data_IF_095459401255
#
_entry.id   IF_095459401255
#
_cell.length_a   1.000
_cell.length_b   1.000
_cell.length_c   1.000
_cell.angle_alpha   90.00
_cell.angle_beta   90.00
_cell.angle_gamma   90.00
#
_symmetry.space_group_name_H-M   'P 1'
#
loop_
_entity.id
_entity.type
_entity.pdbx_description
1 polymer ?
#
# COMPACT_ATOMS: atom_id res chain seq x y z
N UNK A 1 0.24 -20.89 32.81
CA UNK A 1 0.67 -20.89 31.95
C UNK A 1 1.18 -19.47 30.98
N UNK A 2 -0.42 -18.63 31.30
CA UNK A 2 -0.25 -17.20 30.24
C UNK A 2 0.32 -15.78 30.85
N UNK A 3 1.12 -16.07 32.22
CA UNK A 3 1.35 -15.12 33.28
C UNK A 3 2.89 -15.02 32.85
N UNK A 4 3.49 -16.09 32.66
CA UNK A 4 5.35 -16.01 32.56
C UNK A 4 5.78 -15.55 31.00
N UNK A 5 5.02 -15.40 30.20
CA UNK A 5 5.15 -14.92 28.66
C UNK A 5 5.09 -13.49 28.42
N UNK A 6 4.74 -12.55 29.39
CA UNK A 6 4.96 -11.23 29.39
C UNK A 6 5.79 -10.44 29.96
N UNK A 7 6.90 -11.56 30.61
CA UNK A 7 8.19 -10.73 31.17
C UNK A 7 9.30 -10.58 29.98
N UNK A 8 9.44 -11.44 28.97
CA UNK A 8 10.59 -11.20 28.05
C UNK A 8 10.16 -10.87 26.98
N UNK A 9 9.44 -9.73 27.13
CA UNK A 9 9.42 -8.72 25.65
C UNK A 9 9.61 -7.44 26.39
N UNK A 10 9.91 -6.92 27.56
CA UNK A 10 10.28 -5.86 27.84
C UNK A 10 11.60 -5.42 28.52
N UNK A 11 12.83 -6.36 27.77
CA UNK A 11 14.18 -6.20 27.43
C UNK A 11 15.24 -5.73 26.43
N UNK A 12 14.06 -5.58 25.55
CA UNK A 12 14.44 -5.81 23.77
C UNK A 12 14.09 -4.30 23.13
N UNK A 13 13.54 -3.35 23.98
CA UNK A 13 13.94 -1.89 22.81
C UNK A 13 15.46 -0.91 23.65
N UNK A 14 15.89 -1.19 22.71
CA UNK A 14 16.54 0.11 22.46
C UNK A 14 16.04 1.42 21.46
N UNK A 15 16.27 2.25 22.84
CA UNK A 15 15.86 3.52 22.02
C UNK A 15 16.73 4.18 21.27
N UNK A 16 16.74 4.59 19.89
CA UNK A 16 17.49 5.22 19.08
C UNK A 16 17.99 6.55 19.98
N UNK A 17 19.70 6.93 20.12
CA UNK A 17 19.94 7.61 21.14
C UNK A 17 20.04 9.03 19.84
N UNK A 18 19.14 9.97 20.29
CA UNK A 18 19.29 11.31 19.76
C UNK A 18 20.41 12.18 20.06
N UNK A 19 21.52 12.20 19.82
CA UNK A 19 22.92 13.26 20.40
C UNK A 19 23.52 13.29 18.77
N UNK A 20 22.92 14.16 18.59
CA UNK A 20 23.52 14.76 16.83
C UNK A 20 24.65 15.67 17.36
N UNK A 21 25.13 15.81 18.80
CA UNK A 21 26.22 16.74 18.90
C UNK A 21 27.78 15.91 17.81
N UNK A 22 27.92 15.96 16.71
CA UNK A 22 29.34 15.90 16.17
C UNK A 22 30.10 17.00 16.48
N UNK A 23 31.55 16.25 17.12
CA UNK A 23 32.42 16.59 17.65
C UNK A 23 32.78 17.46 16.73
N UNK A 24 32.97 18.41 16.40
CA UNK A 24 33.62 19.56 15.00
C UNK A 24 34.66 19.71 15.81
N UNK A 25 34.94 20.31 17.26
CA UNK A 25 35.94 20.75 17.68
C UNK A 25 37.16 19.77 17.58
N UNK A 26 38.02 18.74 17.81
CA UNK A 26 39.07 17.88 17.32
C UNK A 26 39.49 18.39 15.86
N UNK A 27 38.99 18.54 14.85
CA UNK A 27 39.75 18.73 14.13
C UNK A 27 40.42 19.57 13.67
N UNK A 28 40.01 21.00 14.38
CA UNK A 28 40.59 22.44 14.61
C UNK A 28 42.17 22.56 15.03
N UNK A 29 42.33 21.74 15.92
CA UNK A 29 43.40 21.76 16.32
C UNK A 29 44.52 21.28 15.77
N UNK A 30 44.72 20.35 15.25
CA UNK A 30 45.63 19.87 14.52
C UNK A 30 46.09 20.42 13.05
N UNK A 31 45.06 21.34 12.15
CA UNK A 31 45.62 22.33 11.20
C UNK A 31 46.14 23.37 11.61
N UNK A 32 46.14 23.90 13.03
CA UNK A 32 46.95 24.86 13.00
C UNK A 32 48.24 24.58 13.13
N UNK A 33 48.92 23.40 13.78
CA UNK A 33 50.16 22.88 14.36
C UNK A 33 50.78 22.80 12.90
N UNK A 34 50.23 22.20 11.96
CA UNK A 34 50.97 21.96 10.65
C UNK A 34 51.22 23.29 9.83
N UNK A 35 50.22 24.07 9.60
CA UNK A 35 50.54 25.39 8.93
C UNK A 35 51.78 26.33 9.63
N UNK A 36 51.77 26.10 10.91
CA UNK A 36 53.19 26.76 11.49
C UNK A 36 54.81 26.15 11.43
N UNK A 37 54.59 25.09 11.23
CA UNK A 37 55.58 24.36 10.77
C UNK A 37 56.45 24.58 9.45
N UNK A 38 55.33 24.87 8.67
CA UNK A 38 55.58 25.09 7.25
C UNK A 38 56.12 26.61 6.77
N UNK A 39 55.70 27.37 7.93
CA UNK A 39 56.13 28.91 7.74
C UNK A 39 57.84 28.91 8.27
N UNK A 40 58.40 28.12 8.94
CA UNK A 40 59.66 28.27 9.83
C UNK A 40 60.74 27.44 9.12
N UNK A 41 60.57 26.66 8.25
CA UNK A 41 61.45 26.17 7.52
C UNK A 41 61.91 26.92 6.39
N UNK A 42 60.98 28.05 5.73
CA UNK A 42 61.45 28.41 4.37
C UNK A 42 61.84 30.26 4.46
N UNK A 43 62.65 30.38 6.13
CA UNK A 43 63.08 31.88 6.42
C UNK A 43 64.54 32.56 5.91
N UNK A 44 65.03 31.01 6.12
CA UNK A 44 67.12 31.46 5.58
C UNK A 44 67.46 31.24 4.22
N UNK A 45 66.89 30.51 3.46
CA UNK A 45 67.67 30.44 1.92
C UNK A 45 66.81 30.87 0.75
N UNK A 46 66.27 32.03 0.97
CA UNK A 46 66.24 33.25 0.12
C UNK A 46 67.04 34.79 -0.40
N UNK A 47 68.10 34.51 -0.62
CA UNK A 47 68.42 35.75 -1.08
C UNK A 47 69.22 34.82 -2.40
N UNK A 48 68.98 35.35 -3.81
CA UNK A 48 69.55 35.15 -4.82
C UNK A 48 68.81 33.90 -5.86
N UNK A 49 67.67 33.53 -5.50
CA UNK A 49 66.97 32.63 -6.37
C UNK A 49 66.30 33.61 -7.74
N UNK A 50 66.68 33.70 -8.82
CA UNK A 50 65.90 33.94 -10.02
C UNK A 50 65.09 33.98 -10.05
N UNK A 51 64.19 35.25 -10.30
CA UNK A 51 62.99 35.44 -10.33
C UNK A 51 62.17 34.99 -11.09
N UNK A 52 62.68 34.50 -12.66
CA UNK A 52 62.13 33.54 -13.25
C UNK A 52 61.65 32.07 -13.11
N UNK A 53 62.30 31.63 -12.07
CA UNK A 53 61.96 29.85 -11.46
C UNK A 53 60.71 30.53 -10.51
N UNK A 54 60.62 31.55 -9.86
CA UNK A 54 59.54 31.88 -8.85
C UNK A 54 58.26 32.11 -10.00
N UNK A 55 58.18 32.65 -11.02
CA UNK A 55 57.01 32.79 -11.94
C UNK A 55 56.45 31.41 -12.50
N UNK A 56 57.82 30.98 -12.86
CA UNK A 56 57.01 29.27 -13.71
C UNK A 56 56.40 28.41 -12.22
N UNK A 57 56.57 29.08 -11.29
CA UNK A 57 55.96 27.62 -10.14
C UNK A 57 54.43 28.09 -9.67
N UNK A 58 54.58 29.59 -9.56
CA UNK A 58 53.23 30.20 -9.38
C UNK A 58 52.24 30.28 -10.54
N UNK A 59 52.52 30.19 -11.71
CA UNK A 59 51.82 29.42 -13.17
C UNK A 59 51.52 27.71 -12.80
N UNK A 60 52.21 27.05 -12.76
CA UNK A 60 51.84 25.85 -12.82
C UNK A 60 51.07 25.31 -11.57
N UNK A 61 50.99 26.01 -10.40
CA UNK A 61 49.97 26.11 -9.38
C UNK A 61 48.78 26.10 -9.56
N UNK A 62 48.62 27.72 -10.49
CA UNK A 62 47.31 28.25 -11.12
C UNK A 62 46.61 27.42 -11.71
N UNK A 63 47.36 26.36 -13.15
CA UNK A 63 46.93 25.61 -13.95
C UNK A 63 46.47 24.38 -13.16
N UNK A 64 47.07 23.60 -11.89
CA UNK A 64 46.67 22.79 -11.08
C UNK A 64 45.60 23.01 -10.29
N UNK A 65 45.19 24.62 -9.70
CA UNK A 65 44.03 24.94 -9.34
C UNK A 65 42.57 24.92 -10.35
N UNK A 66 42.80 25.62 -11.17
CA UNK A 66 41.78 25.88 -12.32
C UNK A 66 41.61 24.22 -13.18
N UNK A 67 42.39 23.04 -13.20
CA UNK A 67 41.90 21.62 -13.41
C UNK A 67 41.04 21.11 -12.38
N UNK A 68 41.09 20.92 -11.69
CA UNK A 68 40.74 21.42 -9.70
C UNK A 68 39.51 21.46 -10.15
N UNK A 69 38.94 22.52 -9.82
CA UNK A 69 37.70 23.68 -10.38
C UNK A 69 36.93 22.86 -11.54
N UNK A 70 37.47 22.25 -12.64
CA UNK A 70 36.41 22.19 -13.56
C UNK A 70 36.72 20.66 -13.21
N UNK A 71 37.41 19.44 -12.83
CA UNK A 71 36.96 18.48 -13.16
C UNK A 71 35.64 18.39 -11.38
N UNK A 72 35.72 19.36 -10.54
CA UNK A 72 34.71 19.66 -9.93
C UNK A 72 33.13 20.02 -9.92
N UNK A 73 33.51 20.76 -11.13
CA UNK A 73 32.17 21.59 -12.01
C UNK A 73 31.48 20.04 -13.03
N UNK A 74 32.16 19.22 -13.25
CA UNK A 74 31.76 18.27 -14.05
C UNK A 74 31.05 17.07 -13.46
N UNK A 75 32.01 16.88 -11.95
CA UNK A 75 30.92 16.29 -11.42
C UNK A 75 29.83 16.19 -10.35
N UNK A 76 29.50 17.50 -10.67
CA UNK A 76 27.75 18.14 -9.94
C UNK A 76 27.14 17.58 -10.61
N UNK A 77 27.32 17.79 -12.08
CA UNK A 77 26.25 17.47 -13.53
C UNK A 77 26.34 15.65 -13.34
N UNK A 78 27.24 15.12 -13.07
CA UNK A 78 26.54 13.83 -12.93
C UNK A 78 26.04 12.91 -12.25
N UNK A 79 25.72 14.13 -10.98
CA UNK A 79 25.32 13.72 -9.63
C UNK A 79 24.01 14.27 -9.26
N UNK A 80 23.59 14.78 -9.99
CA UNK A 80 22.00 14.77 -10.00
C UNK A 80 21.28 13.63 -9.76
N UNK A 81 20.90 13.69 -8.25
CA UNK A 81 19.90 12.06 -8.56
C UNK A 81 18.69 12.41 -9.13
N UNK A 82 18.77 11.37 -9.94
CA UNK A 82 18.21 10.67 -10.96
C UNK A 82 16.33 10.29 -10.26
N UNK A 83 15.73 10.81 -9.94
CA UNK A 83 14.46 10.92 -9.37
C UNK A 83 13.28 10.66 -10.51
N UNK A 84 12.44 9.79 -10.32
CA UNK A 84 11.78 9.58 -11.43
C UNK A 84 10.30 8.98 -10.26
N UNK A 85 9.27 9.22 -11.54
CA UNK A 85 7.73 9.04 -10.58
C UNK A 85 7.06 7.68 -11.22
N UNK A 86 6.40 7.18 -10.28
CA UNK A 86 5.44 5.67 -11.33
C UNK A 86 4.16 5.49 -10.18
N UNK A 87 2.81 5.92 -11.35
CA UNK A 87 1.77 6.05 -10.48
C UNK A 87 1.35 4.28 -10.15
N UNK A 88 1.56 3.86 -9.09
CA UNK A 88 1.69 2.11 -9.03
C UNK A 88 -0.13 2.00 -8.99
N UNK A 89 -1.09 3.40 -9.08
CA UNK A 89 -2.44 2.95 -8.95
C UNK A 89 -2.98 2.51 -10.39
N UNK A 90 -2.73 3.21 -11.35
CA UNK A 90 -2.57 3.21 -13.02
C UNK A 90 -1.65 2.37 -13.17
N UNK A 91 -0.63 1.78 -12.88
CA UNK A 91 -0.03 0.27 -12.86
C UNK A 91 -0.73 -1.04 -12.70
N UNK A 92 -1.30 -0.74 -11.57
CA UNK A 92 -2.31 -2.22 -10.87
C UNK A 92 -3.48 -2.22 -12.10
N UNK A 93 -3.90 -1.01 -12.40
CA UNK A 93 -5.25 -1.25 -13.07
C UNK A 93 -4.79 -1.53 -14.59
N UNK A 94 -3.93 -1.11 -15.15
CA UNK A 94 -3.02 -1.69 -16.32
C UNK A 94 -2.74 -3.26 -16.70
N UNK A 95 -2.37 -3.76 -15.35
CA UNK A 95 -1.80 -4.88 -15.33
C UNK A 95 -2.89 -6.34 -15.69
N UNK A 96 -2.62 -6.99 -16.53
CA UNK A 96 -3.76 -7.57 -16.83
C UNK A 96 -4.39 -9.17 -15.52
N UNK A 97 -3.60 -9.26 -14.87
CA UNK A 97 -3.86 -9.67 -13.67
C UNK A 97 -4.45 -9.51 -13.31
N UNK A 98 -4.38 -8.68 -12.49
CA UNK A 98 -5.10 -7.38 -11.67
C UNK A 98 -6.84 -7.72 -12.35
N UNK A 99 -7.28 -7.87 -12.98
CA UNK A 99 -8.57 -8.04 -13.78
C UNK A 99 -9.03 -9.89 -13.42
N UNK A 100 -7.89 -10.09 -13.57
CA UNK A 100 -8.05 -11.84 -12.85
C UNK A 100 -8.20 -12.27 -11.93
N UNK A 101 -7.22 -11.55 -10.91
CA UNK A 101 -7.76 -11.69 -9.73
C UNK A 101 -8.81 -11.07 -9.51
N UNK A 102 -9.28 -10.09 -9.98
CA UNK A 102 -10.83 -9.38 -9.73
C UNK A 102 -11.82 -10.22 -9.72
N UNK A 103 -11.95 -10.61 -10.86
CA UNK A 103 -12.80 -12.13 -11.10
C UNK A 103 -12.97 -12.99 -10.54
N UNK A 104 -11.43 -13.35 -9.89
CA UNK A 104 -11.95 -14.38 -8.85
C UNK A 104 -12.56 -14.27 -7.48
N UNK A 105 -11.81 -13.17 -7.10
CA UNK A 105 -12.75 -12.60 -5.88
C UNK A 105 -14.40 -12.27 -5.63
N UNK A 106 -14.41 -11.83 -7.34
CA UNK A 106 -15.93 -11.68 -7.53
C UNK A 106 -17.11 -12.68 -7.54
N UNK A 107 -15.94 -13.96 -8.08
CA UNK A 107 -16.92 -15.14 -8.23
C UNK A 107 -16.92 -15.83 -6.48
N UNK A 108 -15.88 -15.97 -5.94
CA UNK A 108 -15.67 -15.88 -4.38
C UNK A 108 -16.53 -15.25 -3.58
N UNK A 109 -17.16 -14.19 -3.97
CA UNK A 109 -18.00 -13.37 -3.24
C UNK A 109 -19.20 -13.64 -3.97
N UNK A 110 -19.80 -13.82 -4.68
CA UNK A 110 -21.29 -14.44 -5.58
C UNK A 110 -21.41 -15.72 -4.81
N UNK A 111 -20.57 -16.89 -4.77
CA UNK A 111 -20.48 -18.08 -4.32
C UNK A 111 -20.75 -17.78 -2.83
N UNK A 112 -20.46 -16.98 -1.97
CA UNK A 112 -20.74 -16.57 -1.03
C UNK A 112 -21.98 -16.23 0.05
N UNK A 113 -22.05 -15.33 -1.20
CA UNK A 113 -23.85 -14.91 -1.30
C UNK A 113 -25.14 -15.49 -1.37
N UNK A 114 -24.39 -16.82 -2.75
CA UNK A 114 -25.90 -17.51 -2.46
C UNK A 114 -25.65 -18.12 -1.52
N UNK A 115 -24.48 -19.10 -0.72
CA UNK A 115 -24.69 -19.54 0.40
C UNK A 115 -25.79 -18.97 1.34
N UNK A 116 -25.21 -17.51 1.62
CA UNK A 116 -25.85 -16.72 2.70
C UNK A 116 -27.38 -16.69 2.40
N UNK A 117 -27.92 -16.23 0.99
CA UNK A 117 -28.95 -16.08 0.42
C UNK A 117 -29.91 -17.50 0.56
N UNK A 118 -29.49 -18.89 0.61
CA UNK A 118 -29.78 -20.04 0.53
C UNK A 118 -30.11 -20.07 2.17
N UNK A 119 -29.31 -19.88 3.10
CA UNK A 119 -29.30 -19.81 4.70
C UNK A 119 -30.52 -19.34 5.23
N UNK A 120 -30.47 -17.92 4.28
CA UNK A 120 -31.74 -17.13 4.69
C UNK A 120 -32.83 -17.50 4.59
N UNK A 121 -33.12 -17.88 3.31
CA UNK A 121 -34.71 -18.86 2.99
C UNK A 121 -34.68 -19.87 4.27
N UNK A 122 -33.43 -20.87 4.13
CA UNK A 122 -34.23 -21.85 5.11
C UNK A 122 -34.61 -21.24 6.49
N UNK A 123 -33.83 -20.71 7.07
CA UNK A 123 -34.43 -19.67 8.70
C UNK A 123 -35.39 -19.00 8.57
N UNK A 124 -35.70 -18.24 7.10
CA UNK A 124 -37.55 -17.81 7.02
C UNK A 124 -38.66 -18.50 7.19
N UNK A 125 -38.12 -20.35 6.53
CA UNK A 125 -39.37 -21.04 6.40
C UNK A 125 -38.97 -21.29 7.48
N UNK A 126 -38.36 -21.65 8.81
CA UNK A 126 -37.87 -22.48 10.34
C UNK A 126 -38.67 -21.23 10.97
N UNK A 127 -38.70 -19.96 11.06
CA UNK A 127 -39.71 -18.94 11.33
C UNK A 127 -40.94 -18.99 11.36
N UNK A 128 -40.93 -19.06 10.09
CA UNK A 128 -42.52 -19.25 9.94
C UNK A 128 -43.44 -20.63 10.44
N UNK A 129 -42.52 -21.48 10.45
CA UNK A 129 -42.92 -22.86 11.09
C UNK A 129 -43.09 -22.84 12.51
N UNK A 130 -42.14 -22.03 12.81
CA UNK A 130 -42.06 -21.31 14.58
C UNK A 130 -43.31 -20.82 14.94
N UNK A 131 -43.68 -19.94 13.81
CA UNK A 131 -45.11 -18.75 14.02
C UNK A 131 -46.26 -19.93 14.35
N UNK A 132 -46.39 -20.53 13.77
CA UNK A 132 -47.61 -21.89 12.87
C UNK A 132 -47.71 -22.47 14.12
N UNK A 133 -46.60 -23.01 14.69
CA UNK A 133 -46.62 -23.52 15.86
C UNK A 133 -47.04 -22.64 17.22
N UNK A 134 -46.55 -21.77 17.15
CA UNK A 134 -47.41 -20.71 18.36
C UNK A 134 -48.82 -20.48 18.23
N UNK A 135 -48.93 -20.45 17.34
CA UNK A 135 -50.80 -20.06 16.94
C UNK A 135 -51.67 -21.49 16.91
N UNK A 136 -50.74 -22.72 16.99
CA UNK A 136 -51.48 -24.31 17.47
C UNK A 136 -51.73 -24.04 18.54
N UNK A 137 -50.60 -23.44 19.60
CA UNK A 137 -50.77 -23.08 21.28
C UNK A 137 -51.73 -22.59 21.80
N UNK A 138 -51.81 -21.23 21.09
CA UNK A 138 -53.10 -20.24 21.35
C UNK A 138 -54.46 -21.21 20.78
N UNK A 139 -54.48 -22.05 20.44
CA UNK A 139 -55.91 -23.03 19.96
C UNK A 139 -56.35 -23.99 20.80
N UNK A 140 -54.61 -24.65 21.64
CA UNK A 140 -55.94 -25.76 22.63
C UNK A 140 -55.88 -25.27 24.15
N UNK A 141 -56.92 -25.52 24.62
CA UNK A 141 -57.42 -24.82 25.49
C UNK A 141 -56.67 -25.79 26.87
N UNK A 142 -56.10 -27.13 26.94
CA UNK A 142 -55.68 -27.68 28.34
C UNK A 142 -53.76 -27.60 28.49
N UNK A 143 -53.90 -27.10 30.00
CA UNK A 143 -52.38 -27.04 30.04
C UNK A 143 -51.20 -27.91 29.93
N UNK A 144 -51.82 -29.63 29.93
CA UNK A 144 -51.56 -30.86 29.75
C UNK A 144 -50.87 -30.62 28.53
N UNK A 145 -51.74 -30.60 27.67
CA UNK A 145 -51.27 -30.81 26.10
C UNK A 145 -50.43 -29.96 25.81
N UNK A 146 -50.61 -28.19 26.09
CA UNK A 146 -49.76 -27.59 25.85
C UNK A 146 -48.33 -28.15 26.33
N UNK A 147 -47.65 -28.39 27.23
CA UNK A 147 -46.59 -28.86 27.69
C UNK A 147 -46.05 -30.04 26.91
N UNK A 148 -47.00 -30.43 26.60
CA UNK A 148 -46.69 -31.84 25.55
C UNK A 148 -46.09 -31.46 23.74
N UNK A 149 -47.17 -30.14 23.57
CA UNK A 149 -46.62 -29.55 22.27
C UNK A 149 -45.35 -29.01 22.44
N UNK A 150 -45.41 -28.23 23.40
CA UNK A 150 -43.74 -27.45 23.64
C UNK A 150 -42.19 -27.89 23.86
N UNK A 151 -42.59 -29.14 24.26
CA UNK A 151 -41.10 -30.23 24.48
C UNK A 151 -41.72 -30.92 23.10
N UNK A 152 -42.13 -31.81 22.78
CA UNK A 152 -42.15 -32.18 21.92
C UNK A 152 -41.86 -31.54 19.89
N UNK A 153 -42.22 -30.52 20.41
CA UNK A 153 -41.93 -29.29 18.92
C UNK A 153 -41.14 -28.55 19.18
N UNK A 154 -41.83 -27.48 19.89
CA UNK A 154 -41.53 -26.06 20.02
C UNK A 154 -39.85 -26.08 20.42
N UNK A 155 -39.26 -26.86 21.59
CA UNK A 155 -38.36 -26.70 21.77
C UNK A 155 -37.19 -27.34 21.20
N UNK A 156 -37.67 -28.59 20.15
CA UNK A 156 -36.35 -29.16 19.14
C UNK A 156 -36.40 -28.18 18.23
N UNK A 157 -37.60 -27.31 17.90
CA UNK A 157 -37.71 -26.99 16.40
C UNK A 157 -36.99 -25.51 16.78
N UNK A 158 -36.93 -24.94 17.92
CA UNK A 158 -36.24 -23.79 18.35
C UNK A 158 -34.82 -23.62 18.36
N UNK A 159 -34.35 -24.91 19.39
CA UNK A 159 -32.79 -25.40 19.30
C UNK A 159 -32.42 -25.54 18.14
N UNK A 160 -32.96 -26.43 16.56
CA UNK A 160 -32.46 -26.25 15.37
C UNK A 160 -32.43 -24.65 14.70
N UNK A 161 -33.47 -23.62 15.07
CA UNK A 161 -33.82 -22.16 14.65
C UNK A 161 -31.97 -21.77 15.31
N UNK A 162 -32.11 -22.29 16.50
CA UNK A 162 -30.84 -21.08 17.04
C UNK A 162 -29.32 -21.93 16.55
N UNK A 163 -29.09 -23.15 16.43
CA UNK A 163 -28.36 -23.49 15.88
C UNK A 163 -27.77 -23.63 14.26
N UNK A 164 -28.75 -23.17 13.62
CA UNK A 164 -28.83 -22.90 11.96
C UNK A 164 -28.38 -21.20 12.18
N UNK A 165 -28.81 -20.38 12.95
CA UNK A 165 -28.29 -18.69 13.24
C UNK A 165 -27.26 -18.82 13.34
N UNK A 166 -27.01 -19.99 14.46
CA UNK A 166 -25.53 -19.59 14.74
C UNK A 166 -24.25 -20.24 13.79
N UNK A 167 -24.79 -21.43 12.91
CA UNK A 167 -24.57 -21.82 11.52
C UNK A 167 -23.95 -20.56 10.44
N UNK A 168 -25.24 -19.63 10.68
CA UNK A 168 -25.01 -19.05 9.26
C UNK A 168 -24.43 -18.13 9.70
N UNK A 169 -24.54 -17.29 10.61
CA UNK A 169 -23.29 -16.14 11.23
C UNK A 169 -21.94 -16.40 11.43
N UNK A 170 -21.34 -17.76 11.94
CA UNK A 170 -19.79 -18.07 11.65
C UNK A 170 -19.46 -18.38 10.13
N UNK A 171 -20.17 -18.97 9.66
CA UNK A 171 -20.25 -19.15 7.95
C UNK A 171 -19.76 -17.65 7.24
N UNK A 172 -20.68 -17.13 7.70
CA UNK A 172 -20.83 -15.26 6.98
C UNK A 172 -19.73 -14.61 7.82
N UNK A 173 -18.91 -14.81 8.76
CA UNK A 173 -17.78 -14.15 9.75
C UNK A 173 -16.56 -14.95 8.95
N UNK A 174 -16.67 -16.47 8.87
CA UNK A 174 -15.48 -17.29 7.97
C UNK A 174 -15.20 -16.42 6.60
N UNK A 175 -16.10 -16.55 5.77
CA UNK A 175 -16.33 -16.23 4.35
C UNK A 175 -15.76 -15.19 4.34
N UNK A 176 -16.17 -13.93 4.86
CA UNK A 176 -15.54 -12.87 4.84
C UNK A 176 -14.54 -13.02 5.09
N UNK A 177 -13.65 -13.39 6.28
CA UNK A 177 -12.39 -13.48 6.55
C UNK A 177 -11.45 -14.41 5.66
N UNK A 178 -12.19 -15.31 4.74
CA UNK A 178 -11.39 -16.20 3.80
C UNK A 178 -11.00 -15.21 2.49
N UNK A 179 -12.65 -14.38 2.27
CA UNK A 179 -12.35 -13.70 0.91
C UNK A 179 -11.06 -12.38 1.44
N UNK A 180 -11.50 -11.84 2.36
CA UNK A 180 -10.03 -10.56 2.98
C UNK A 180 -9.01 -11.22 2.93
N UNK A 181 -8.72 -12.31 3.29
CA UNK A 181 -7.41 -13.03 3.24
C UNK A 181 -7.05 -13.22 2.12
N UNK A 182 -7.78 -13.61 1.16
CA UNK A 182 -7.36 -14.07 -0.58
C UNK A 182 -7.16 -12.89 -0.88
N UNK A 183 -7.67 -11.97 -0.55
CA UNK A 183 -7.17 -10.73 -1.31
C UNK A 183 -6.47 -9.95 -1.34
N UNK A 184 -5.89 -9.99 -0.13
CA UNK A 184 -4.60 -9.44 0.63
C UNK A 184 -3.43 -10.46 0.38
N UNK A 185 -3.46 -11.93 0.09
CA UNK A 185 -2.26 -12.49 -0.79
C UNK A 185 -2.49 -12.10 -2.10
N UNK A 186 -3.27 -12.02 -2.93
CA UNK A 186 -3.21 -11.94 -4.27
C UNK A 186 -2.94 -10.31 -4.51
N UNK A 187 -3.26 -9.32 -3.66
CA UNK A 187 -2.73 -8.41 -4.38
C UNK A 187 -1.66 -8.02 -3.22
N UNK A 188 -0.91 -8.90 -2.59
CA UNK A 188 0.58 -8.59 -2.07
C UNK A 188 1.42 -9.07 -3.92
N UNK A 189 1.24 -10.45 -4.05
CA UNK A 189 1.97 -11.18 -5.45
C UNK A 189 1.40 -10.58 -6.44
N UNK A 190 0.74 -9.43 -6.39
CA UNK A 190 0.67 -8.60 -7.82
C UNK A 190 1.79 -7.19 -7.26
N UNK A 191 2.00 -6.93 -6.15
CA UNK A 191 2.46 -6.20 -5.62
C UNK A 191 4.26 -6.62 -5.65
N UNK A 192 4.44 -7.58 -5.30
CA UNK A 192 5.67 -8.12 -5.82
C UNK A 192 6.13 -8.09 -6.65
N UNK A 193 5.41 -8.87 -7.98
CA UNK A 193 5.91 -8.59 -9.47
C UNK A 193 5.67 -7.38 -9.90
N UNK A 194 5.15 -6.22 -9.59
CA UNK A 194 5.30 -5.31 -9.78
C UNK A 194 6.49 -4.25 -9.08
N UNK A 195 6.66 -4.82 -8.24
CA UNK A 195 8.28 -4.13 -7.65
C UNK A 195 9.23 -4.90 -8.11
N UNK A 196 9.69 -6.12 -8.91
CA UNK A 196 10.29 -6.58 -9.23
C UNK A 196 11.20 -6.04 -11.17
N UNK A 197 9.51 -5.26 -11.68
CA UNK A 197 9.56 -4.96 -12.67
C UNK A 197 10.27 -3.58 -12.75
N UNK A 198 9.97 -2.65 -11.72
CA UNK A 198 10.38 -1.40 -10.67
C UNK A 198 11.83 -1.18 -11.08
N UNK A 199 12.43 -2.38 -9.72
CA UNK A 199 13.39 -2.65 -9.89
C UNK A 199 14.17 -2.67 -11.13
N UNK A 200 14.12 -3.45 -11.83
CA UNK A 200 14.56 -3.72 -13.17
C UNK A 200 14.65 -2.82 -14.41
N UNK A 201 14.14 -1.90 -14.02
CA UNK A 201 13.73 -0.72 -15.33
C UNK A 201 14.81 0.32 -14.22
N UNK A 202 14.18 0.26 -13.00
CA UNK A 202 15.26 1.48 -12.21
C UNK A 202 16.97 1.08 -12.47
N UNK A 203 17.29 -0.25 -12.27
CA UNK A 203 18.66 -0.03 -12.71
C UNK A 203 18.93 0.29 -14.21
N UNK A 204 18.36 -0.30 -15.17
CA UNK A 204 18.71 0.12 -16.39
C UNK A 204 18.74 1.78 -16.60
N UNK A 205 17.73 2.34 -16.33
CA UNK A 205 17.80 4.05 -16.42
C UNK A 205 18.80 4.49 -14.88
N UNK A 206 19.70 3.54 -14.34
CA UNK A 206 20.28 4.68 -12.79
C UNK A 206 19.55 4.89 -12.28
N UNK A 207 18.05 4.79 -11.89
CA UNK A 207 17.53 5.95 -11.46
C UNK A 207 17.96 5.64 -9.43
N UNK A 208 18.01 6.62 -9.14
CA UNK A 208 18.34 6.50 -7.66
C UNK A 208 17.42 6.33 -6.78
N UNK A 209 16.05 7.11 -7.32
CA UNK A 209 14.87 7.02 -6.31
C UNK A 209 13.90 6.80 -7.03
N UNK A 210 12.70 5.78 -7.02
CA UNK A 210 11.76 5.99 -7.74
C UNK A 210 10.26 6.35 -6.62
N UNK A 211 9.51 7.08 -6.88
CA UNK A 211 8.50 7.72 -5.93
C UNK A 211 7.07 7.37 -6.79
N UNK A 212 6.31 7.34 -5.74
CA UNK A 212 4.69 6.85 -5.73
C UNK A 212 4.35 8.05 -6.42
N UNK A 213 3.49 8.65 -7.63
CA UNK A 213 2.87 9.90 -7.98
C UNK A 213 1.80 10.06 -6.86
N UNK A 214 0.65 9.13 -6.30
CA UNK A 214 0.35 9.31 -5.49
C UNK A 214 0.32 10.33 -4.13
N UNK A 215 2.14 10.51 -4.21
CA UNK A 215 2.55 10.64 -2.88
C UNK A 215 2.87 12.34 -3.15
N UNK A 216 3.19 12.90 -4.56
CA UNK A 216 3.62 13.72 -5.37
C UNK A 216 2.41 14.96 -5.57
N UNK A 217 2.68 16.13 -5.65
CA UNK A 217 1.66 16.89 -6.40
C UNK A 217 2.01 17.09 -7.62
N UNK A 218 3.12 17.21 -8.19
CA UNK A 218 3.11 17.16 -9.49
C UNK A 218 4.50 16.41 -9.60
N UNK A 219 4.54 16.06 -11.10
CA UNK A 219 5.86 15.45 -11.55
C UNK A 219 6.49 15.66 -13.07
N UNK A 220 6.88 15.75 -13.70
CA UNK A 220 7.22 15.98 -14.93
C UNK A 220 6.85 14.77 -15.54
N UNK A 221 5.82 15.10 -16.40
CA UNK A 221 5.58 13.65 -17.22
C UNK A 221 7.04 13.06 -17.72
N UNK A 222 8.16 13.61 -18.53
CA UNK A 222 9.05 13.11 -19.14
C UNK A 222 9.83 12.28 -18.10
N UNK A 223 9.33 12.25 -16.78
CA UNK A 223 10.22 11.76 -15.41
C UNK A 223 9.10 10.42 -15.31
N UNK A 224 7.93 10.12 -15.43
CA UNK A 224 6.55 9.12 -15.21
C UNK A 224 7.09 7.99 -16.31
N UNK A 225 7.19 7.21 -15.32
CA UNK A 225 7.49 5.28 -16.12
C UNK A 225 6.95 4.53 -15.83
N UNK A 226 5.52 4.97 -15.64
CA UNK A 226 4.49 3.73 -15.26
C UNK A 226 3.95 3.69 -16.61
N UNK A 227 4.09 3.96 -17.76
CA UNK A 227 3.48 3.42 -19.40
C UNK A 227 4.49 2.29 -18.88
N UNK A 228 5.69 2.82 -19.22
CA UNK A 228 7.11 1.35 -19.11
C UNK A 228 6.22 0.28 -18.30
N UNK A 229 6.58 0.23 -17.38
CA UNK A 229 6.24 -0.84 -16.26
C UNK A 229 4.89 -1.27 -16.84
N UNK A 230 3.66 -0.74 -17.30
CA UNK A 230 2.60 -0.88 -17.41
C UNK A 230 3.01 -2.33 -18.85
N UNK A 231 3.97 -1.66 -19.76
CA UNK A 231 4.13 -2.69 -21.21
C UNK A 231 4.89 -3.61 -20.61
N UNK A 232 5.99 -3.86 -20.09
CA UNK A 232 6.68 -4.88 -19.80
C UNK A 232 6.14 -5.47 -18.67
N UNK A 233 5.16 -5.45 -17.66
CA UNK A 233 4.47 -6.40 -17.25
C UNK A 233 3.75 -6.85 -17.81
N UNK A 234 3.01 -6.55 -18.81
CA UNK A 234 2.30 -7.04 -19.98
C UNK A 234 3.18 -7.95 -21.50
N UNK A 235 3.85 -7.75 -21.32
CA UNK A 235 4.98 -8.25 -22.60
C UNK A 235 4.92 -9.54 -22.28
N UNK A 236 4.90 -10.02 -21.04
CA UNK A 236 5.27 -11.98 -20.68
C UNK A 236 3.63 -12.33 -21.12
N UNK A 237 2.69 -11.66 -21.15
CA UNK A 237 1.29 -12.25 -21.93
C UNK A 237 1.45 -12.76 -23.69
N UNK A 238 2.37 -12.09 -24.45
CA UNK A 238 2.10 -12.07 -26.05
C UNK A 238 3.12 -11.60 -26.03
N UNK A 239 4.47 -12.18 -26.93
CA UNK A 239 5.53 -11.67 -27.50
C UNK A 239 5.21 -10.61 -27.76
N UNK A 240 5.88 -9.37 -27.75
CA UNK A 240 5.86 -8.20 -29.02
C UNK A 240 4.43 -7.64 -29.48
N UNK A 241 3.99 -6.68 -28.16
CA UNK A 241 2.31 -6.06 -29.19
C UNK A 241 3.39 -4.54 -29.19
N UNK A 242 3.88 -4.10 -30.24
CA UNK A 242 4.16 -2.94 -30.94
C UNK A 242 2.47 -2.31 -31.05
N UNK A 243 2.51 -1.85 -29.78
CA UNK A 243 1.89 -0.28 -29.11
C UNK A 243 2.66 1.09 -28.88
N UNK A 244 3.32 1.89 -30.38
CA UNK A 244 3.54 2.71 -30.23
C UNK A 244 3.06 4.03 -28.90
N UNK A 245 3.66 4.19 -28.16
CA UNK A 245 3.69 5.88 -27.36
C UNK A 245 4.12 6.94 -28.32
N UNK A 246 2.50 7.30 -28.85
CA UNK A 246 2.73 8.47 -29.00
C UNK A 246 3.09 9.78 -28.03
N UNK A 247 4.25 9.69 -28.24
CA UNK A 247 4.97 10.88 -27.02
C UNK A 247 4.62 12.20 -28.05
N UNK A 248 3.24 12.13 -28.04
CA UNK A 248 3.72 13.54 -28.72
C UNK A 248 3.66 15.09 -27.74
N UNK A 249 4.45 15.58 -28.31
CA UNK A 249 5.01 16.60 -27.47
C UNK A 249 3.83 17.86 -27.31
N UNK A 250 3.12 18.19 -26.21
CA UNK A 250 2.29 19.06 -26.21
C UNK A 250 3.47 20.40 -25.50
N UNK A 251 3.79 20.79 -26.48
CA UNK A 251 3.98 22.63 -26.18
C UNK A 251 2.70 23.45 -25.71
N UNK A 252 2.69 23.48 -24.41
CA UNK A 252 1.65 24.17 -23.83
C UNK A 252 2.20 25.81 -24.19
N UNK A 253 1.49 26.57 -24.90
CA UNK A 253 1.19 27.59 -25.56
C UNK A 253 0.45 28.04 -24.39
N UNK A 254 0.33 29.51 -23.33
CA UNK A 254 -0.02 29.50 -22.08
C UNK A 254 -1.22 30.81 -22.51
N UNK A 255 -2.37 30.68 -21.87
CA UNK A 255 -3.70 31.25 -21.78
C UNK A 255 -4.84 30.64 -22.43
N UNK A 256 -5.89 29.94 -22.23
CA UNK A 256 -7.14 29.98 -22.19
C UNK A 256 -7.41 28.85 -21.36
N UNK A 257 -8.36 29.98 -20.52
CA UNK A 257 -9.11 28.77 -19.75
C UNK A 257 -10.34 28.38 -20.42
N UNK A 258 -10.93 27.27 -20.14
CA UNK A 258 -12.40 27.67 -20.08
C UNK A 258 -13.04 26.83 -19.01
N UNK A 259 -14.52 27.62 -18.78
CA UNK A 259 -15.02 26.95 -17.73
C UNK A 259 -15.93 25.55 -18.34
N UNK A 260 -16.24 24.83 -17.34
CA UNK A 260 -17.45 23.96 -17.47
C UNK A 260 -17.30 22.54 -16.47
N UNK A 261 -17.79 22.02 -15.12
CA UNK A 261 -18.86 21.39 -14.76
C UNK A 261 -19.04 20.70 -15.64
N UNK A 262 -18.99 19.26 -15.29
CA UNK A 262 -19.99 18.11 -14.54
C UNK A 262 -19.08 17.36 -14.26
N UNK A 263 -20.21 16.31 -13.13
CA UNK A 263 -19.73 15.94 -11.87
C UNK A 263 -18.97 14.50 -12.66
N UNK A 264 -17.79 14.22 -12.42
CA UNK A 264 -16.98 12.79 -12.82
C UNK A 264 -17.09 12.48 -11.08
N UNK A 265 -17.84 11.55 -10.66
CA UNK A 265 -18.40 10.37 -9.73
C UNK A 265 -16.31 9.36 -9.83
N UNK A 266 -15.91 10.06 -8.22
CA UNK A 266 -14.59 9.63 -8.33
C UNK A 266 -14.25 8.20 -8.71
N UNK A 267 -13.48 7.38 -8.50
CA UNK A 267 -13.12 6.26 -9.21
C UNK A 267 -12.73 6.06 -7.59
N UNK A 268 -13.61 4.62 -7.39
CA UNK A 268 -13.52 3.98 -5.99
C UNK A 268 -12.24 3.10 -5.68
N UNK A 269 -11.68 3.91 -4.58
CA UNK A 269 -10.50 3.50 -3.89
C UNK A 269 -10.20 1.74 -3.40
N UNK A 270 -9.41 0.70 -3.93
CA UNK A 270 -9.47 -0.53 -4.00
C UNK A 270 -9.38 -0.70 -2.21
N UNK A 271 -9.74 0.17 -1.24
CA UNK A 271 -9.74 -0.50 0.09
C UNK A 271 -11.41 -0.56 0.21
N UNK A 272 -12.12 0.12 -0.32
CA UNK A 272 -13.76 -0.22 -0.45
C UNK A 272 -14.03 -1.72 -1.76
N UNK A 273 -13.22 -2.46 -1.74
CA UNK A 273 -13.49 -3.41 -2.32
C UNK A 273 -14.21 -4.57 -1.63
N UNK A 274 -14.42 -4.49 -0.24
CA UNK A 274 -15.55 -5.47 1.00
C UNK A 274 -16.98 -3.97 0.40
N UNK A 275 -18.00 -4.73 -0.60
CA UNK A 275 -18.87 -3.85 -0.90
C UNK A 275 -19.67 -3.74 0.82
N UNK A 276 -20.27 -2.60 0.62
CA UNK A 276 -20.83 -1.71 2.22
C UNK A 276 -22.36 -3.15 2.12
N UNK A 277 -22.70 -3.57 1.22
CA UNK A 277 -23.92 -4.25 1.03
C UNK A 277 -23.76 -5.62 2.17
N UNK A 278 -22.31 -5.68 2.68
CA UNK A 278 -22.13 -6.86 3.73
C UNK A 278 -22.19 -5.76 5.16
N UNK A 279 -22.24 -4.68 5.40
CA UNK A 279 -22.10 -4.00 6.51
C UNK A 279 -23.75 -3.89 6.85
N UNK A 280 -24.71 -4.39 5.89
CA UNK A 280 -26.19 -4.58 6.51
C UNK A 280 -26.76 -5.56 7.15
N UNK A 281 -25.87 -6.21 7.60
CA UNK A 281 -26.13 -7.00 8.80
C UNK A 281 -26.87 -6.56 10.25
N UNK A 282 -26.85 -5.32 10.06
CA UNK A 282 -27.57 -4.94 11.19
C UNK A 282 -29.44 -4.92 10.96
N UNK A 283 -29.53 -4.95 9.79
CA UNK A 283 -30.71 -5.09 9.77
C UNK A 283 -31.34 -6.67 10.07
N UNK A 284 -31.09 -7.15 11.44
CA UNK A 284 -31.80 -8.42 11.59
C UNK A 284 -33.36 -8.03 11.38
N UNK A 285 -33.74 -9.29 11.57
CA UNK A 285 -35.21 -8.98 11.11
C UNK A 285 -35.77 -9.12 12.31
N UNK A 286 -36.61 -8.50 12.54
CA UNK A 286 -36.82 -7.97 13.73
C UNK A 286 -37.56 -8.35 14.95
N UNK A 287 -36.92 -8.84 16.04
CA UNK A 287 -37.27 -9.73 16.60
C UNK A 287 -38.21 -9.78 17.69
N UNK A 288 -39.32 -8.22 17.91
CA UNK A 288 -39.93 -7.31 18.61
C UNK A 288 -40.84 -8.23 18.35
N UNK A 289 -41.61 -8.94 17.17
CA UNK A 289 -42.90 -9.70 17.41
C UNK A 289 -42.74 -10.80 17.47
N UNK A 290 -41.80 -11.85 18.28
CA UNK A 290 -41.56 -13.06 19.20
C UNK A 290 -42.33 -12.79 20.21
N UNK A 291 -43.35 -12.75 21.02
CA UNK A 291 -44.20 -12.89 21.72
C UNK A 291 -43.34 -13.27 22.92
N UNK A 292 -42.53 -12.28 23.94
CA UNK A 292 -41.65 -12.70 25.08
C UNK A 292 -42.67 -13.74 26.24
N UNK A 293 -43.77 -14.22 25.53
CA UNK A 293 -44.43 -14.93 26.60
C UNK A 293 -44.38 -16.55 26.09
N UNK A 294 -43.82 -16.97 25.76
CA UNK A 294 -43.40 -18.38 26.41
C UNK A 294 -42.35 -19.27 26.92
#
# INVERSE_FOLDING_TARGET
MRKELRRRFAKNTCAPRQDGRFNIGLARRRRRKLIACLCIACGQKCRTMNFKIFFCALALCALTFLASIMACFVGYKLFAPRVYSADLVAIKKGFYKTAESEKKLKNMLAGANAQIETMRRELAEKQNALKKFAEELKAVPTEEARRRINENKILPAMREFNSQRDFMRRFSSEARAKIAKASREENAKLISEIKEEVRKIAASIRAAYIIDSSSNMYASPSRDISAEIIRRLNAEKGGAASGAADSDVNAAKPGESPVNADGAKAPAQSSDLLPDTLRRDADAPDMSEIPSAL
#
